data_IF_774199996366
#
_entry.id   IF_774199996366
#
_cell.length_a   1.000
_cell.length_b   1.000
_cell.length_c   1.000
_cell.angle_alpha   90.00
_cell.angle_beta   90.00
_cell.angle_gamma   90.00
#
_symmetry.space_group_name_H-M   'P 1'
#
loop_
_entity.id
_entity.type
_entity.pdbx_description
1 polymer ?
#
# COMPACT_ATOMS: atom_id res chain seq x y z
N UNK A 1 16.21 -9.22 6.60
CA UNK A 1 14.87 -10.00 6.08
C UNK A 1 14.42 -9.43 4.70
N UNK A 2 15.04 -8.25 4.09
CA UNK A 2 14.39 -7.85 2.68
C UNK A 2 16.01 -8.28 1.21
N UNK A 3 16.96 -9.01 1.71
CA UNK A 3 18.06 -9.09 0.75
C UNK A 3 17.99 -9.48 -0.41
N UNK A 4 16.85 -10.32 -0.18
CA UNK A 4 16.38 -11.32 -2.01
C UNK A 4 15.32 -9.99 -2.78
N UNK A 5 14.78 -8.99 -2.33
CA UNK A 5 13.85 -8.27 -2.67
C UNK A 5 14.81 -7.11 -3.84
N UNK A 6 14.22 -6.47 -4.88
CA UNK A 6 14.49 -5.09 -5.46
C UNK A 6 14.58 -3.98 -4.29
N UNK A 7 15.47 -3.22 -4.15
CA UNK A 7 15.19 -1.74 -3.73
C UNK A 7 13.73 -1.64 -4.46
N UNK A 8 12.82 -1.36 -5.41
CA UNK A 8 11.73 -0.83 -5.40
C UNK A 8 10.78 -1.81 -4.10
N UNK A 9 10.99 -3.07 -4.47
CA UNK A 9 10.00 -3.90 -3.55
C UNK A 9 10.13 -3.85 -1.97
N UNK A 10 11.47 -3.41 -1.80
CA UNK A 10 11.87 -2.96 -0.05
C UNK A 10 11.21 -2.30 0.31
N UNK A 11 11.30 -0.76 -1.13
CA UNK A 11 10.50 0.59 -0.28
C UNK A 11 9.06 -0.01 -0.37
N UNK A 12 8.21 -0.78 -1.34
CA UNK A 12 6.83 -1.39 -1.26
C UNK A 12 6.31 -1.81 0.27
N UNK A 13 7.40 -2.62 0.76
CA UNK A 13 7.16 -3.30 2.57
C UNK A 13 6.96 -1.87 3.22
N UNK A 14 8.16 -1.09 3.06
CA UNK A 14 8.08 0.39 4.18
C UNK A 14 7.10 1.10 4.28
N UNK A 15 6.37 1.44 2.74
CA UNK A 15 5.32 2.37 2.54
C UNK A 15 4.37 1.88 2.96
N UNK A 16 4.19 -0.17 2.59
CA UNK A 16 2.72 -0.60 3.28
C UNK A 16 3.04 -0.24 4.72
N UNK A 17 4.07 -0.30 5.31
CA UNK A 17 4.00 -0.25 6.98
C UNK A 17 3.55 0.82 7.39
N UNK A 18 3.50 1.79 6.55
CA UNK A 18 3.42 3.07 6.64
C UNK A 18 1.97 2.90 6.88
N UNK A 19 1.69 3.10 6.11
CA UNK A 19 0.00 2.82 5.52
C UNK A 19 -1.23 1.95 6.51
N UNK A 20 -0.57 0.77 6.50
CA UNK A 20 -1.06 0.15 8.41
C UNK A 20 -1.05 0.85 9.58
N UNK A 21 0.07 1.54 9.66
CA UNK A 21 0.31 2.72 10.94
C UNK A 21 -1.27 3.49 10.73
N UNK A 22 -1.05 3.98 9.61
CA UNK A 22 -1.62 5.58 9.21
C UNK A 22 -3.04 4.84 9.47
N UNK A 23 -3.84 3.60 9.25
CA UNK A 23 -5.21 3.19 9.56
C UNK A 23 -5.43 2.65 11.13
N UNK A 24 -3.90 2.75 11.68
CA UNK A 24 -3.75 1.76 12.77
C UNK A 24 -4.11 0.51 13.11
N UNK A 25 -3.98 -0.43 11.64
CA UNK A 25 -3.94 -1.87 11.48
C UNK A 25 -2.26 -2.37 12.54
N UNK A 26 -2.57 -3.27 12.78
CA UNK A 26 -1.50 -4.44 13.54
C UNK A 26 -0.73 -5.08 12.87
N UNK A 27 -1.12 -5.25 11.81
CA UNK A 27 -0.61 -5.72 10.55
C UNK A 27 -0.60 -5.67 8.88
N UNK A 28 0.45 -5.43 8.42
CA UNK A 28 0.53 -5.69 6.54
C UNK A 28 -0.66 -6.15 6.30
N UNK A 29 -1.81 -6.11 5.65
CA UNK A 29 -2.54 -6.89 4.91
C UNK A 29 -2.39 -6.41 3.33
N UNK A 30 -2.97 -7.14 2.56
CA UNK A 30 -2.64 -6.66 0.86
C UNK A 30 -3.20 -5.20 0.43
N UNK A 31 -4.07 -4.91 0.97
CA UNK A 31 -4.63 -3.43 0.90
C UNK A 31 -3.68 -2.49 1.24
N UNK A 32 -2.93 -2.74 2.08
CA UNK A 32 -1.20 -1.93 2.38
C UNK A 32 -0.20 -1.95 1.51
N UNK A 33 0.38 -3.09 0.77
CA UNK A 33 1.10 -3.58 0.12
C UNK A 33 0.78 -2.77 -1.48
N UNK A 34 -0.55 -3.19 -1.74
CA UNK A 34 -1.57 -2.53 -2.91
C UNK A 34 -1.12 -0.46 -2.75
N UNK A 35 -1.40 -0.13 -1.62
CA UNK A 35 -0.81 1.30 -1.16
C UNK A 35 0.92 1.65 -2.06
N UNK A 36 1.54 0.34 -1.05
CA UNK A 36 2.74 0.88 -1.11
C UNK A 36 3.53 0.77 -2.82
N UNK A 37 2.79 -0.15 -3.04
CA UNK A 37 3.11 -0.11 -4.61
C UNK A 37 2.68 1.36 -5.41
N UNK A 38 1.54 1.65 -5.10
CA UNK A 38 0.89 2.81 -5.26
C UNK A 38 1.59 4.15 -5.31
N UNK A 39 2.26 4.09 -3.92
CA UNK A 39 3.35 5.17 -3.69
C UNK A 39 4.61 5.48 -4.11
N UNK A 40 4.58 4.48 -4.83
CA UNK A 40 5.74 4.71 -5.81
C UNK A 40 5.55 4.67 -7.32
N UNK A 41 5.37 5.99 -7.83
CA UNK A 41 4.82 6.40 -8.40
C UNK A 41 5.66 6.41 -9.99
N UNK A 42 6.99 6.28 -9.86
CA UNK A 42 8.37 5.77 -10.58
C UNK A 42 8.37 4.43 -11.13
N UNK A 43 7.55 3.70 -9.96
CA UNK A 43 8.07 1.98 -10.20
C UNK A 43 7.30 1.27 -11.26
N UNK A 44 7.64 0.21 -11.87
CA UNK A 44 6.75 -0.41 -13.24
C UNK A 44 5.35 -0.67 -12.24
N UNK A 45 5.62 -1.64 -11.13
CA UNK A 45 4.25 -2.13 -10.95
C UNK A 45 2.98 -0.71 -10.78
N UNK A 46 3.18 0.20 -10.11
CA UNK A 46 2.57 1.45 -10.08
C UNK A 46 2.06 2.01 -11.49
N UNK A 47 3.21 1.92 -12.54
CA UNK A 47 2.50 2.47 -13.87
C UNK A 47 1.58 1.78 -14.49
N UNK A 48 2.12 0.07 -14.09
CA UNK A 48 0.93 -0.81 -14.51
C UNK A 48 -0.37 -0.81 -13.60
N UNK A 49 -0.21 -0.55 -12.42
CA UNK A 49 -1.89 -0.47 -11.51
C UNK A 49 -2.45 1.12 -12.30
N UNK A 50 -1.43 2.39 -12.73
CA UNK A 50 -1.83 3.33 -13.14
C UNK A 50 -2.68 3.46 -14.40
N UNK A 51 -2.03 2.56 -14.89
CA UNK A 51 -2.75 2.52 -16.59
C UNK A 51 -3.97 1.74 -16.74
N UNK A 52 -3.94 0.91 -15.40
CA UNK A 52 -5.52 0.32 -15.34
C UNK A 52 -6.65 1.27 -14.75
N UNK A 53 -6.12 2.14 -14.28
CA UNK A 53 -6.96 3.17 -13.46
C UNK A 53 -7.16 3.25 -12.05
N UNK A 54 -6.11 2.70 -11.83
CA UNK A 54 -5.54 2.90 -10.00
C UNK A 54 -4.77 4.27 -9.61
N UNK A 55 -5.32 5.28 -8.72
CA UNK A 55 -4.30 5.80 -8.00
C UNK A 55 -4.47 5.43 -6.72
N UNK A 56 -3.18 6.34 -6.35
CA UNK A 56 -3.33 6.11 -4.64
C UNK A 56 -4.55 6.61 -3.80
N UNK A 57 -4.72 8.02 -4.56
CA UNK A 57 -6.18 8.77 -3.58
C UNK A 57 -6.73 7.66 -3.54
N UNK A 58 -7.71 7.33 -4.57
CA UNK A 58 -8.28 7.09 -4.61
C UNK A 58 -9.12 5.22 -4.07
N UNK A 59 -7.26 5.34 -4.21
CA UNK A 59 -7.27 3.85 -3.44
C UNK A 59 -7.14 3.85 -1.54
N UNK A 60 -6.66 4.67 -1.14
CA UNK A 60 -6.56 5.46 0.00
C UNK A 60 -8.17 5.43 0.84
N UNK A 61 -8.70 6.10 -0.39
CA UNK A 61 -10.03 6.40 0.00
C UNK A 61 -11.05 5.25 -0.15
N UNK A 62 -10.74 4.09 -0.64
CA UNK A 62 -11.59 2.90 -1.07
C UNK A 62 -11.15 1.93 0.30
N UNK A 63 -10.03 2.19 0.71
CA UNK A 63 -9.26 0.80 1.83
C UNK A 63 -10.12 1.56 3.20
N UNK A 64 -10.22 3.31 3.44
CA UNK A 64 -10.71 3.55 4.28
C UNK A 64 -12.38 3.77 4.43
N UNK A 65 -13.09 3.39 3.30
CA UNK A 65 -14.21 2.64 3.73
C UNK A 65 -14.62 1.36 3.62
N UNK A 66 -14.01 0.62 3.37
CA UNK A 66 -13.66 -0.72 3.14
C UNK A 66 -13.82 -1.12 4.44
N UNK A 67 -12.68 -0.76 5.27
CA UNK A 67 -12.13 -1.44 6.45
C UNK A 67 -11.41 -0.33 7.90
N UNK A 68 -12.21 0.82 7.54
CA UNK A 68 -11.62 1.89 8.17
C UNK A 68 -10.34 2.43 9.49
N UNK A 69 -10.48 2.62 10.19
CA UNK A 69 -9.76 2.41 11.48
C UNK A 69 -9.89 0.69 12.08
N UNK A 70 -9.35 0.20 12.60
CA UNK A 70 -9.62 -1.14 13.54
C UNK A 70 -10.88 -1.14 13.90
N UNK A 71 -11.90 -1.98 14.30
CA UNK A 71 -13.06 -2.22 14.48
C UNK A 71 -12.43 -2.78 15.98
N UNK A 72 -12.59 -1.97 16.93
CA UNK A 72 -12.56 -2.38 18.37
C UNK A 72 -13.53 -3.74 18.51
N UNK A 73 -13.09 -4.71 19.11
CA UNK A 73 -13.60 -6.01 19.21
C UNK A 73 -14.17 -5.70 20.20
#
# INVERSE_FOLDING_TARGET
MFERFTEGARRTVVLAREEARRLRHDFIGTEHLLLGVLGQPQDRAAAVLTAAGFDLVTARGAVARLLGAPHPD
#
